data_IF_713777312498
#
_entry.id   IF_713777312498
#
_cell.length_a   1.000
_cell.length_b   1.000
_cell.length_c   1.000
_cell.angle_alpha   90.00
_cell.angle_beta   90.00
_cell.angle_gamma   90.00
#
_symmetry.space_group_name_H-M   'P 1'
#
loop_
_entity.id
_entity.type
_entity.pdbx_description
1 polymer ?
#
# COMPACT_ATOMS: atom_id res chain seq x y z
N UNK A 1 -2.35 27.97 -6.08
CA UNK A 1 -2.73 28.82 -6.97
C UNK A 1 -3.27 29.01 -7.75
N UNK A 2 -4.71 29.07 -8.05
CA UNK A 2 -5.19 28.60 -9.31
C UNK A 2 -6.15 30.32 -10.23
N UNK A 3 -6.61 30.71 -10.85
CA UNK A 3 -7.44 31.74 -11.87
C UNK A 3 -8.63 31.31 -11.51
N UNK A 4 -9.30 31.78 -10.47
CA UNK A 4 -11.12 31.92 -11.01
C UNK A 4 -11.46 32.46 -12.88
N UNK A 5 -12.78 32.19 -12.82
CA UNK A 5 -13.19 32.59 -14.28
C UNK A 5 -13.73 34.19 -13.76
N UNK A 6 -13.39 34.84 -12.87
CA UNK A 6 -13.25 36.36 -12.07
C UNK A 6 -11.82 36.87 -12.42
N UNK A 7 -11.14 36.26 -12.50
CA UNK A 7 -9.65 36.75 -12.36
C UNK A 7 -8.80 37.25 -10.84
N UNK A 8 -9.56 36.21 -9.95
CA UNK A 8 -9.13 36.55 -8.90
C UNK A 8 -8.08 35.31 -8.21
N UNK A 9 -7.05 35.51 -7.19
CA UNK A 9 -6.78 34.58 -6.90
C UNK A 9 -7.38 33.97 -5.59
N UNK A 10 -7.24 32.42 -5.98
CA UNK A 10 -8.33 31.59 -5.12
C UNK A 10 -7.39 30.69 -4.12
N UNK A 11 -7.00 30.61 -2.84
CA UNK A 11 -6.27 29.75 -2.50
C UNK A 11 -7.32 28.26 -2.82
N UNK A 12 -6.48 27.63 -3.93
CA UNK A 12 -7.19 25.63 -4.16
C UNK A 12 -7.11 25.14 -3.19
N UNK A 13 -7.61 24.37 -1.89
CA UNK A 13 -7.12 23.80 -1.22
C UNK A 13 -6.71 22.37 -1.82
N UNK A 14 -6.03 21.82 -1.80
CA UNK A 14 -4.95 20.53 -2.42
C UNK A 14 -5.37 19.70 -0.92
N UNK A 15 -6.37 18.57 -0.92
CA UNK A 15 -6.63 17.33 0.17
C UNK A 15 -5.85 15.91 -0.52
N UNK A 16 -5.29 16.07 -0.41
CA UNK A 16 -4.23 14.40 -0.26
C UNK A 16 -4.72 13.52 0.43
N UNK A 17 -5.33 12.20 0.53
CA UNK A 17 -6.16 11.55 1.15
C UNK A 17 -5.53 10.00 0.80
N UNK A 18 -4.44 9.51 2.21
CA UNK A 18 -3.88 8.10 2.04
C UNK A 18 -4.92 7.31 2.81
N UNK A 19 -5.44 6.25 2.37
CA UNK A 19 -5.91 5.13 3.02
C UNK A 19 -4.94 4.34 2.97
N UNK A 20 -4.93 2.87 4.25
CA UNK A 20 -4.09 1.69 3.91
C UNK A 20 -4.00 0.67 5.67
N UNK A 21 -3.39 -0.16 5.66
CA UNK A 21 -3.45 -0.63 6.67
C UNK A 21 -2.53 -1.16 7.51
N UNK A 22 -1.96 -1.59 8.83
CA UNK A 22 -1.24 -1.81 9.43
C UNK A 22 -1.62 -3.37 9.72
N UNK A 23 -0.12 -4.15 9.40
CA UNK A 23 -0.52 -5.88 10.03
C UNK A 23 1.23 -6.37 10.92
N UNK A 24 0.76 -6.65 11.89
CA UNK A 24 1.37 -7.09 13.04
C UNK A 24 2.17 -8.15 12.29
N UNK A 25 3.25 -8.53 13.07
CA UNK A 25 4.16 -10.13 12.85
C UNK A 25 4.14 -10.47 10.95
N UNK A 26 4.80 -9.65 10.42
CA UNK A 26 5.21 -9.90 9.10
C UNK A 26 5.84 -10.81 8.71
N UNK A 27 6.35 -11.42 7.73
CA UNK A 27 6.76 -12.66 7.66
C UNK A 27 8.56 -12.27 7.52
N UNK A 28 8.67 -10.69 6.86
CA UNK A 28 10.38 -10.38 6.98
C UNK A 28 9.98 -9.29 7.81
N UNK A 29 11.09 -8.59 8.15
CA UNK A 29 11.59 -7.37 8.62
C UNK A 29 12.45 -6.36 8.35
N UNK A 30 12.28 -4.97 8.11
CA UNK A 30 12.68 -3.76 7.76
C UNK A 30 13.19 -4.03 6.52
N UNK A 31 12.11 -3.81 5.29
CA UNK A 31 12.03 -3.40 4.12
C UNK A 31 11.11 -2.37 4.03
N UNK A 32 11.30 -1.43 2.75
CA UNK A 32 10.56 -0.48 2.46
C UNK A 32 10.51 -0.65 0.75
N UNK A 33 9.35 -0.02 0.38
CA UNK A 33 9.51 0.05 -1.18
C UNK A 33 8.62 1.62 -1.39
N UNK A 34 9.28 2.62 -2.37
CA UNK A 34 8.17 3.22 -1.89
C UNK A 34 8.22 4.64 -3.23
N UNK A 35 6.83 4.64 -3.76
CA UNK A 35 6.32 4.74 -5.34
C UNK A 35 6.98 6.35 -5.67
N UNK A 36 7.31 7.18 -4.54
CA UNK A 36 7.68 8.70 -4.46
C UNK A 36 9.15 9.33 -4.04
N UNK A 37 9.74 7.78 -4.36
CA UNK A 37 11.60 8.09 -3.68
C UNK A 37 11.68 9.05 -2.01
N UNK A 38 10.71 8.77 -1.44
CA UNK A 38 10.41 9.11 0.16
C UNK A 38 11.79 9.14 0.87
N UNK A 39 12.47 10.02 0.97
CA UNK A 39 13.89 10.27 2.11
C UNK A 39 13.59 9.46 3.69
N UNK A 40 11.95 10.02 3.97
CA UNK A 40 11.14 9.53 5.32
C UNK A 40 11.62 8.16 5.13
N UNK A 41 11.13 7.40 3.96
CA UNK A 41 10.47 6.25 3.91
C UNK A 41 11.71 4.86 3.69
N UNK A 42 12.85 5.73 3.48
CA UNK A 42 14.77 5.02 3.07
C UNK A 42 14.87 4.05 4.23
N UNK A 43 15.21 2.95 4.83
CA UNK A 43 16.33 2.27 5.53
C UNK A 43 17.38 1.83 4.88
N UNK A 44 18.23 1.89 6.13
CA UNK A 44 19.49 2.04 5.95
C UNK A 44 20.64 1.81 4.66
N UNK A 45 19.93 1.18 4.02
CA UNK A 45 20.34 -0.14 2.81
C UNK A 45 19.29 0.32 1.76
N UNK A 46 19.98 1.11 0.82
CA UNK A 46 19.24 1.61 -0.72
C UNK A 46 19.64 0.10 -1.89
N UNK A 47 18.28 -0.08 -2.16
CA UNK A 47 19.02 -1.75 -3.19
C UNK A 47 18.29 -1.15 -4.58
N UNK A 48 18.66 -1.52 -5.76
CA UNK A 48 18.04 -1.79 -6.99
C UNK A 48 18.50 -3.52 -7.17
N UNK A 49 16.73 -3.76 -7.46
CA UNK A 49 16.58 -5.38 -8.17
C UNK A 49 17.38 -5.17 -9.56
N UNK A 50 17.27 -6.69 -9.96
CA UNK A 50 17.85 -6.56 -11.52
C UNK A 50 16.47 -6.26 -12.74
N UNK A 51 15.35 -5.87 -11.64
CA UNK A 51 13.97 -5.53 -12.60
C UNK A 51 14.37 -4.19 -12.51
N UNK A 52 14.79 -3.81 -13.92
CA UNK A 52 15.59 -2.17 -14.39
C UNK A 52 13.77 -1.41 -14.05
N UNK A 53 12.98 -2.13 -14.72
CA UNK A 53 11.31 -1.32 -14.99
C UNK A 53 10.76 -1.01 -13.02
N UNK A 54 10.82 -2.10 -12.53
CA UNK A 54 10.63 -1.90 -11.08
C UNK A 54 11.77 -1.01 -10.65
N UNK A 55 12.24 -0.87 -10.47
CA UNK A 55 14.00 0.29 -10.21
C UNK A 55 13.39 1.60 -10.24
N UNK A 56 13.20 1.75 -11.69
CA UNK A 56 12.71 2.88 -12.14
C UNK A 56 11.35 3.85 -11.40
N UNK A 57 10.36 2.73 -11.02
CA UNK A 57 9.10 3.41 -10.73
C UNK A 57 9.11 3.43 -8.89
N UNK A 58 10.19 2.48 -8.42
CA UNK A 58 9.97 2.54 -7.34
C UNK A 58 11.27 2.76 -6.55
N UNK A 59 11.28 3.25 -5.18
CA UNK A 59 12.61 3.53 -4.29
C UNK A 59 12.73 1.61 -3.85
N UNK A 60 13.49 0.86 -3.24
CA UNK A 60 13.88 0.05 -2.41
C UNK A 60 14.77 -0.22 -1.52
N UNK A 61 14.65 0.00 -0.26
CA UNK A 61 15.70 0.03 0.88
C UNK A 61 15.22 -1.20 2.54
N UNK A 62 16.66 -1.25 3.01
CA UNK A 62 16.11 -2.69 3.99
C UNK A 62 17.34 -2.06 4.74
N UNK A 63 17.32 -2.84 5.86
CA UNK A 63 18.24 -2.97 7.22
C UNK A 63 19.57 -3.66 6.69
N UNK A 64 19.47 -4.44 5.71
CA UNK A 64 20.80 -5.29 4.97
C UNK A 64 20.60 -5.58 3.95
N UNK A 65 21.60 -5.69 2.82
CA UNK A 65 21.54 -6.67 1.74
C UNK A 65 20.78 -8.32 1.28
N UNK A 66 21.26 -8.78 2.50
CA UNK A 66 21.19 -10.38 2.28
C UNK A 66 19.66 -10.27 2.41
N UNK A 67 19.11 -9.87 3.11
CA UNK A 67 17.57 -9.93 3.29
C UNK A 67 16.86 -8.59 2.43
N UNK A 68 17.33 -8.47 1.81
CA UNK A 68 16.21 -8.01 0.75
C UNK A 68 16.74 -8.74 -0.50
N UNK A 69 17.68 -9.03 -0.97
CA UNK A 69 18.08 -10.35 -2.18
C UNK A 69 16.55 -11.21 -1.76
N UNK A 70 16.91 -11.73 -0.45
CA UNK A 70 15.89 -12.91 -0.08
C UNK A 70 14.76 -12.61 -0.14
N UNK A 71 14.03 -11.26 0.10
CA UNK A 71 12.91 -10.85 -0.46
C UNK A 71 12.79 -10.51 -1.67
N UNK A 72 13.22 -9.51 -2.25
CA UNK A 72 13.07 -9.26 -3.79
C UNK A 72 13.46 -10.38 -4.49
N UNK A 73 13.10 -11.76 -4.36
CA UNK A 73 13.20 -12.67 -5.56
C UNK A 73 12.67 -11.93 -6.90
N UNK A 74 12.64 -12.86 -8.16
CA UNK A 74 11.90 -12.61 -9.36
C UNK A 74 10.89 -12.73 -9.03
N UNK A 75 9.71 -13.95 -8.64
CA UNK A 75 8.60 -14.10 -8.50
C UNK A 75 7.83 -12.93 -7.81
N UNK A 76 8.22 -12.64 -6.86
CA UNK A 76 8.14 -11.91 -5.38
C UNK A 76 7.83 -10.21 -5.82
N UNK A 77 9.28 -9.67 -7.16
CA UNK A 77 8.85 -8.59 -7.47
C UNK A 77 7.98 -8.24 -8.62
N UNK A 78 7.49 -9.30 -8.74
CA UNK A 78 6.27 -9.09 -10.29
C UNK A 78 4.82 -9.34 -9.16
N UNK A 79 5.09 -9.50 -8.15
CA UNK A 79 3.70 -9.72 -7.48
C UNK A 79 3.54 -8.33 -6.96
N UNK A 80 4.53 -8.21 -6.18
CA UNK A 80 4.75 -6.92 -5.51
C UNK A 80 4.34 -5.67 -6.52
N UNK A 81 4.95 -5.45 -7.69
CA UNK A 81 4.45 -4.77 -8.54
C UNK A 81 3.07 -4.91 -9.54
N UNK A 82 2.23 -5.74 -9.37
CA UNK A 82 1.16 -5.80 -9.73
C UNK A 82 0.56 -5.20 -8.75
N UNK A 83 0.66 -5.42 -7.56
CA UNK A 83 0.31 -5.52 -6.17
C UNK A 83 0.07 -3.74 -5.63
N UNK A 84 1.48 -2.92 -6.23
CA UNK A 84 2.21 -1.54 -6.32
C UNK A 84 0.95 -0.50 -7.41
N UNK A 85 1.18 -1.49 -8.73
CA UNK A 85 -0.25 -1.12 -9.96
C UNK A 85 -1.28 -1.14 -9.63
N UNK A 86 -1.80 -1.17 -8.69
CA UNK A 86 -3.48 -1.55 -7.81
C UNK A 86 -3.67 -0.67 -6.91
N UNK A 87 -2.95 -0.74 -6.00
CA UNK A 87 -2.94 -0.09 -4.46
C UNK A 87 -1.94 1.03 -4.77
N UNK A 88 -1.34 1.67 -5.84
CA UNK A 88 0.28 2.30 -5.63
C UNK A 88 0.23 3.44 -4.14
N UNK A 89 1.61 3.08 -3.21
CA UNK A 89 1.51 3.68 -2.38
C UNK A 89 3.15 3.60 -1.86
N UNK A 90 3.33 3.48 -0.57
CA UNK A 90 4.38 3.00 0.27
C UNK A 90 4.03 1.67 0.83
N UNK A 91 4.73 0.95 0.53
CA UNK A 91 5.13 -0.14 1.42
C UNK A 91 6.44 -0.31 2.42
N UNK A 92 5.85 -0.28 3.77
CA UNK A 92 7.05 -0.52 4.85
C UNK A 92 7.21 -1.43 5.63
N UNK A 93 7.72 -2.09 6.24
CA UNK A 93 7.70 -3.11 7.18
C UNK A 93 8.75 -2.66 8.07
N UNK A 94 8.52 -2.03 9.44
CA UNK A 94 9.36 -1.50 10.67
C UNK A 94 10.20 -2.64 10.72
N UNK A 95 11.62 -2.78 11.16
CA UNK A 95 12.94 -3.46 11.62
C UNK A 95 12.46 -4.31 12.43
N UNK A 96 12.42 -3.72 13.43
CA UNK A 96 11.92 -4.25 15.07
C UNK A 96 10.66 -5.24 15.51
N UNK A 97 9.68 -4.47 15.25
CA UNK A 97 8.41 -4.73 15.44
C UNK A 97 7.83 -5.62 14.42
N UNK A 98 8.18 -5.64 12.90
CA UNK A 98 8.01 -6.66 11.84
C UNK A 98 6.16 -6.40 11.32
N UNK A 99 5.97 -4.77 11.97
CA UNK A 99 4.60 -4.27 11.58
C UNK A 99 5.02 -3.68 10.01
N UNK A 100 4.01 -4.24 9.63
CA UNK A 100 3.79 -3.66 7.78
C UNK A 100 2.56 -2.73 7.90
N UNK A 101 3.47 -1.45 7.46
CA UNK A 101 2.53 -0.83 6.74
C UNK A 101 2.46 -0.09 5.26
N UNK A 102 1.18 -0.56 5.07
CA UNK A 102 0.98 0.01 3.66
C UNK A 102 0.06 0.91 3.36
N UNK A 103 0.67 2.28 2.95
CA UNK A 103 -0.34 3.18 2.70
C UNK A 103 -0.62 3.34 1.27
N UNK A 104 -1.61 3.83 0.57
CA UNK A 104 -1.97 3.59 -0.35
C UNK A 104 -2.93 5.00 -0.97
N UNK A 105 -2.95 5.40 -2.31
CA UNK A 105 -3.59 6.45 -2.31
C UNK A 105 -5.01 6.07 -2.90
N UNK A 106 -5.63 5.14 -2.68
CA UNK A 106 -6.73 4.42 -3.73
C UNK A 106 -7.73 4.28 -2.11
N UNK A 107 -8.78 5.02 -2.38
CA UNK A 107 -9.86 4.68 -1.18
C UNK A 107 -10.06 3.37 -0.81
N UNK A 108 -9.55 3.21 0.15
CA UNK A 108 -9.86 1.55 0.41
C UNK A 108 -11.22 1.50 1.74
N UNK A 109 -11.86 2.97 1.72
CA UNK A 109 -13.10 2.78 2.46
C UNK A 109 -14.54 3.11 2.12
N UNK A 110 -14.27 2.99 0.25
CA UNK A 110 -15.15 3.03 -0.38
C UNK A 110 -15.85 2.06 -0.16
N UNK A 111 -17.35 2.03 -0.05
CA UNK A 111 -18.42 1.83 0.36
C UNK A 111 -19.69 1.66 -1.08
N UNK A 112 -20.21 0.49 -0.93
CA UNK A 112 -21.74 0.87 -1.74
C UNK A 112 -22.42 1.87 -1.13
N UNK A 113 -23.03 2.68 -1.91
CA UNK A 113 -24.22 3.45 -1.39
C UNK A 113 -25.25 2.87 -0.28
N UNK A 114 -25.75 3.68 0.85
CA UNK A 114 -26.26 3.08 1.70
C UNK A 114 -27.80 3.58 1.11
N UNK A 115 -28.69 2.75 1.16
CA UNK A 115 -30.17 3.18 1.40
C UNK A 115 -30.97 2.98 1.75
N UNK A 116 -31.97 3.61 2.13
CA UNK A 116 -33.41 3.06 2.90
C UNK A 116 -33.48 4.44 3.65
N UNK A 117 -34.82 4.66 3.98
CA UNK A 117 -35.88 5.43 4.84
C UNK A 117 -36.25 4.80 6.36
N UNK A 118 -36.26 3.68 6.53
CA UNK A 118 -36.40 2.83 7.76
C UNK A 118 -35.11 2.24 8.66
N UNK A 119 -35.17 1.75 9.94
CA UNK A 119 -34.14 1.55 10.51
C UNK A 119 -34.18 0.30 10.34
N UNK A 120 -35.02 -0.78 9.15
CA UNK A 120 -34.83 -1.78 9.21
C UNK A 120 -34.24 -2.32 7.41
N UNK A 121 -34.52 -1.09 6.72
CA UNK A 121 -33.98 -0.96 5.55
C UNK A 121 -32.53 -0.60 5.55
N UNK A 122 -32.15 0.09 6.68
CA UNK A 122 -30.80 0.36 7.05
C UNK A 122 -29.99 -1.07 7.75
N UNK A 123 -30.13 -1.70 8.58
CA UNK A 123 -30.13 -2.98 8.95
C UNK A 123 -29.99 -3.17 7.78
N UNK A 124 -30.88 -3.69 7.10
CA UNK A 124 -30.83 -4.51 5.65
C UNK A 124 -29.53 -4.45 4.97
N UNK A 125 -29.15 -3.14 4.47
CA UNK A 125 -28.34 -2.61 3.94
C UNK A 125 -26.87 -2.78 4.65
N UNK A 126 -26.58 -2.58 5.62
CA UNK A 126 -25.70 -2.58 6.99
C UNK A 126 -25.17 -4.14 6.72
N UNK A 127 -26.12 -5.09 6.13
CA UNK A 127 -25.68 -6.66 6.69
C UNK A 127 -25.35 -7.10 5.35
N UNK A 128 -25.56 -6.47 4.27
CA UNK A 128 -25.15 -6.59 3.05
C UNK A 128 -23.84 -5.56 2.51
N UNK A 129 -23.47 -4.59 3.60
CA UNK A 129 -22.01 -3.67 3.09
C UNK A 129 -21.07 -4.26 2.76
N UNK A 130 -20.56 -4.19 1.46
CA UNK A 130 -19.04 -4.76 0.98
C UNK A 130 -18.27 -3.29 0.88
N UNK A 131 -16.90 -3.34 1.04
CA UNK A 131 -16.00 -3.03 0.73
C UNK A 131 -14.76 -3.44 0.12
N UNK A 132 -15.22 -2.98 -1.96
CA UNK A 132 -14.51 -4.40 -2.70
C UNK A 132 -13.31 -3.72 -2.70
N UNK A 133 -13.18 -2.23 -2.45
CA UNK A 133 -11.41 -1.75 -2.87
C UNK A 133 -10.71 -2.40 -1.51
N UNK A 134 -11.28 -2.79 -0.53
CA UNK A 134 -10.46 -2.99 1.00
C UNK A 134 -10.47 -4.99 0.78
N UNK A 135 -12.02 -5.47 0.25
CA UNK A 135 -11.52 -6.66 0.34
C UNK A 135 -10.72 -7.70 -1.29
N UNK A 136 -10.52 -6.69 -1.92
CA UNK A 136 -9.57 -7.01 -2.90
C UNK A 136 -8.34 -6.73 -2.41
N UNK A 137 -7.76 -5.68 -1.93
CA UNK A 137 -6.39 -5.37 -0.84
C UNK A 137 -6.11 -6.68 -0.26
N UNK A 138 -6.70 -6.64 0.57
CA UNK A 138 -6.65 -7.54 1.73
C UNK A 138 -6.55 -9.50 0.91
N UNK A 139 -7.06 -9.36 0.19
CA UNK A 139 -7.23 -10.64 -0.85
C UNK A 139 -5.79 -10.98 -1.45
N UNK A 140 -5.60 -9.90 -1.80
CA UNK A 140 -3.88 -9.58 -3.11
C UNK A 140 -2.52 -9.68 -1.67
N UNK A 141 -3.47 -8.99 -0.26
CA UNK A 141 -1.92 -8.92 0.45
C UNK A 141 -1.85 -10.67 1.34
N UNK A 142 -2.81 -11.22 1.46
CA UNK A 142 -2.69 -12.49 1.96
C UNK A 142 -1.99 -13.44 1.39
N UNK A 143 -2.10 -13.18 -0.11
CA UNK A 143 -1.61 -14.05 -1.19
C UNK A 143 -0.50 -13.14 -0.85
N UNK A 144 -0.02 -12.55 -0.92
CA UNK A 144 1.64 -11.84 -1.05
C UNK A 144 1.98 -12.53 0.10
N UNK A 145 1.48 -11.89 1.49
CA UNK A 145 1.67 -13.25 2.51
C UNK A 145 2.11 -14.48 2.80
N UNK A 146 1.55 -15.34 2.18
CA UNK A 146 1.60 -16.58 1.92
C UNK A 146 2.99 -17.01 1.27
N UNK A 147 3.18 -16.37 0.54
CA UNK A 147 4.31 -16.41 -0.73
C UNK A 147 5.96 -16.02 0.00
N UNK A 148 5.70 -15.29 0.78
CA UNK A 148 6.48 -14.51 1.58
C UNK A 148 6.49 -15.33 3.05
N UNK A 149 5.97 -16.21 3.15
CA UNK A 149 6.51 -17.07 4.33
C UNK A 149 7.82 -17.97 4.00
N UNK A 150 9.02 -17.55 3.91
CA UNK A 150 10.68 -18.54 4.49
C UNK A 150 9.97 -19.76 5.14
N UNK A 151 10.39 -20.75 4.52
CA UNK A 151 10.63 -22.10 5.33
C UNK A 151 11.41 -22.00 6.41
N UNK A 152 11.10 -21.97 7.90
CA UNK A 152 12.16 -22.30 8.64
C UNK A 152 12.90 -22.96 8.16
N UNK A 153 14.04 -22.59 7.85
CA UNK A 153 15.60 -23.65 7.92
C UNK A 153 16.17 -24.26 9.35
#
# INVERSE_FOLDING_TARGET
MAYNSKGKWELKDVSYNLYGIILENFPVRGVSISSQQKKACRLGVAWESSDIRFNQKYQQSGINELDLVKFLSPDRLLLLEKMLEGFPGDFYVHPETSALCWLCNVNLLRQQSLYGTSVRELAECLETLSMPEFEQFANILQHFIDETQIPKS
#
